data_IF_479941676321
#
_entry.id   IF_479941676321
#
_cell.length_a   1.000
_cell.length_b   1.000
_cell.length_c   1.000
_cell.angle_alpha   90.00
_cell.angle_beta   90.00
_cell.angle_gamma   90.00
#
_symmetry.space_group_name_H-M   'P 1'
#
loop_
_entity.id
_entity.type
_entity.pdbx_description
1 polymer ?
#
# COMPACT_ATOMS: atom_id res chain seq x y z
N UNK A 1 17.64 24.57 0.54
CA UNK A 1 17.89 23.38 1.19
C UNK A 1 18.20 22.74 0.08
N UNK A 2 19.27 22.12 0.20
CA UNK A 2 19.51 21.14 -0.62
C UNK A 2 19.42 19.56 -0.39
N UNK A 3 19.05 18.78 -1.66
CA UNK A 3 18.64 17.40 -1.51
C UNK A 3 19.88 16.85 -1.50
N UNK A 4 20.32 15.88 -1.09
CA UNK A 4 21.49 15.40 -1.42
C UNK A 4 20.74 13.95 -2.53
N UNK A 5 20.57 13.68 -2.66
CA UNK A 5 19.89 12.35 -3.70
C UNK A 5 19.78 12.98 -4.86
N UNK A 6 19.06 14.38 -5.26
CA UNK A 6 18.82 15.13 -6.75
C UNK A 6 19.87 15.28 -6.97
N UNK A 7 21.22 15.80 -6.05
CA UNK A 7 22.84 15.98 -6.49
C UNK A 7 23.37 15.51 -7.61
N UNK A 8 23.18 13.81 -7.07
CA UNK A 8 23.56 12.78 -8.05
C UNK A 8 23.16 12.81 -9.62
N UNK A 9 22.07 12.98 -9.62
CA UNK A 9 21.44 13.32 -10.76
C UNK A 9 21.96 14.72 -11.91
N UNK A 10 21.67 15.56 -10.51
CA UNK A 10 22.35 17.02 -11.50
C UNK A 10 23.46 16.48 -11.79
N UNK A 11 24.39 16.04 -11.60
CA UNK A 11 25.91 15.84 -11.53
C UNK A 11 26.03 14.98 -13.09
N UNK A 12 25.52 13.99 -12.81
CA UNK A 12 24.91 12.88 -14.32
C UNK A 12 25.23 13.42 -15.21
N UNK A 13 23.82 14.24 -15.50
CA UNK A 13 23.58 15.38 -16.75
C UNK A 13 23.73 16.33 -16.63
N UNK A 14 24.78 16.95 -15.92
CA UNK A 14 25.49 18.40 -16.01
C UNK A 14 24.39 19.48 -15.87
N UNK A 15 23.01 19.09 -14.86
CA UNK A 15 22.58 20.36 -14.34
C UNK A 15 21.60 20.45 -13.06
N UNK A 16 21.85 22.05 -13.25
CA UNK A 16 21.52 22.11 -11.49
C UNK A 16 20.40 21.89 -10.73
N UNK A 17 21.24 21.27 -9.41
CA UNK A 17 19.96 20.77 -8.90
C UNK A 17 18.17 21.59 -8.84
N UNK A 18 18.26 22.60 -8.70
CA UNK A 18 16.78 23.17 -9.07
C UNK A 18 16.21 22.63 -10.08
N UNK A 19 17.07 23.25 -11.44
CA UNK A 19 16.75 21.79 -12.65
C UNK A 19 15.76 21.01 -12.56
N UNK A 20 16.31 20.17 -12.20
CA UNK A 20 16.22 18.59 -11.81
C UNK A 20 14.97 19.03 -10.44
N UNK A 21 15.21 19.30 -9.73
CA UNK A 21 14.04 19.98 -8.84
C UNK A 21 12.43 20.14 -9.40
N UNK A 22 12.65 21.10 -10.20
CA UNK A 22 11.40 21.61 -11.42
C UNK A 22 10.75 20.19 -12.25
N UNK A 23 11.91 19.65 -12.44
CA UNK A 23 11.10 18.50 -13.85
C UNK A 23 10.65 17.70 -12.99
N UNK A 24 11.13 16.45 -11.75
CA UNK A 24 10.67 16.21 -11.20
C UNK A 24 9.36 16.52 -10.62
N UNK A 25 9.19 17.25 -9.81
CA UNK A 25 8.05 18.30 -9.55
C UNK A 25 7.11 18.08 -10.77
N UNK A 26 7.31 18.44 -11.80
CA UNK A 26 6.10 19.02 -13.12
C UNK A 26 6.17 16.89 -13.12
N UNK A 27 6.87 16.54 -13.60
CA UNK A 27 6.46 15.08 -13.70
C UNK A 27 5.66 14.31 -13.22
N UNK A 28 6.24 13.93 -12.07
CA UNK A 28 5.31 13.82 -10.49
C UNK A 28 3.76 14.08 -10.86
N UNK A 29 3.49 15.52 -11.04
CA UNK A 29 2.21 15.65 -11.34
C UNK A 29 1.21 15.37 -12.24
N UNK A 30 2.02 15.51 -13.66
CA UNK A 30 1.61 15.19 -14.81
C UNK A 30 1.26 13.54 -14.54
N UNK A 31 2.00 12.78 -13.70
CA UNK A 31 1.69 11.39 -13.61
C UNK A 31 0.46 11.15 -13.04
N UNK A 32 0.26 12.09 -11.42
CA UNK A 32 -0.57 11.99 -10.46
C UNK A 32 -2.07 12.72 -11.28
N UNK A 33 -1.96 13.69 -11.99
CA UNK A 33 -3.27 13.69 -12.79
C UNK A 33 -3.93 12.62 -13.82
N UNK A 34 -2.74 11.76 -14.08
CA UNK A 34 -3.44 10.21 -14.20
C UNK A 34 -3.70 9.35 -13.57
N UNK A 35 -3.88 9.46 -12.22
CA UNK A 35 -3.64 8.52 -11.25
C UNK A 35 -5.28 7.52 -11.50
N UNK A 36 -6.07 8.67 -11.65
CA UNK A 36 -7.52 8.25 -11.85
C UNK A 36 -7.97 7.10 -13.08
N UNK A 37 -6.99 7.18 -13.99
CA UNK A 37 -7.30 6.01 -15.55
C UNK A 37 -6.51 4.95 -14.86
N UNK A 38 -5.78 4.50 -13.66
CA UNK A 38 -5.31 3.34 -13.90
C UNK A 38 -5.11 3.01 -12.32
N UNK A 39 -5.07 3.54 -11.04
CA UNK A 39 -5.49 3.22 -9.64
C UNK A 39 -6.49 3.67 -10.19
N UNK A 40 -7.60 2.04 -9.36
CA UNK A 40 -9.05 1.94 -9.59
C UNK A 40 -9.39 0.95 -8.43
N UNK A 41 -10.10 0.89 -7.18
CA UNK A 41 -10.68 0.57 -6.96
C UNK A 41 -12.36 -0.67 -6.86
N UNK A 42 -12.27 -1.52 -6.77
CA UNK A 42 -13.18 -2.11 -7.07
C UNK A 42 -14.56 -1.00 -6.10
N UNK A 43 -15.32 -1.02 -6.75
CA UNK A 43 -16.51 -0.28 -5.53
C UNK A 43 -18.11 -0.71 -5.83
N UNK A 44 -18.28 -1.29 -6.82
CA UNK A 44 -19.63 -1.97 -7.00
C UNK A 44 -19.80 -3.32 -7.31
N UNK A 45 -20.78 -3.84 -7.07
CA UNK A 45 -20.97 -5.13 -7.07
C UNK A 45 -20.14 -6.52 -8.54
N UNK A 46 -20.30 -5.68 -9.23
CA UNK A 46 -20.15 -6.27 -10.79
C UNK A 46 -18.83 -5.78 -10.72
N UNK A 47 -18.42 -5.24 -10.41
CA UNK A 47 -16.31 -5.01 -10.13
C UNK A 47 -16.01 -6.01 -9.25
N UNK A 48 -16.44 -5.88 -7.64
CA UNK A 48 -15.98 -6.94 -6.86
C UNK A 48 -15.83 -8.38 -7.39
N UNK A 49 -17.48 -8.87 -8.09
CA UNK A 49 -17.19 -10.19 -9.09
C UNK A 49 -16.23 -10.37 -10.00
N UNK A 50 -15.63 -9.29 -10.59
CA UNK A 50 -14.73 -9.38 -11.60
C UNK A 50 -13.49 -9.20 -10.75
N UNK A 51 -13.18 -8.71 -9.25
CA UNK A 51 -12.30 -8.34 -8.80
C UNK A 51 -11.42 -10.03 -8.28
N UNK A 52 -12.48 -10.47 -7.98
CA UNK A 52 -12.78 -12.10 -7.33
C UNK A 52 -12.46 -13.27 -7.89
N UNK A 53 -13.39 -13.07 -9.40
CA UNK A 53 -12.53 -14.05 -10.41
C UNK A 53 -10.90 -14.16 -10.60
N UNK A 54 -10.73 -12.82 -11.21
CA UNK A 54 -9.41 -12.51 -11.48
C UNK A 54 -8.51 -12.94 -10.49
N UNK A 55 -8.82 -12.86 -8.61
CA UNK A 55 -8.10 -13.24 -8.23
C UNK A 55 -7.64 -15.19 -8.18
N UNK A 56 -9.30 -15.45 -8.26
CA UNK A 56 -9.67 -17.27 -8.19
C UNK A 56 -8.18 -17.42 -8.75
N UNK A 57 -8.23 -16.77 -10.28
CA UNK A 57 -7.09 -17.41 -11.23
C UNK A 57 -6.02 -17.60 -10.86
N UNK A 58 -5.93 -17.15 -10.22
CA UNK A 58 -4.43 -17.75 -9.81
C UNK A 58 -3.71 -17.67 -8.38
N UNK A 59 -5.15 -17.39 -7.37
CA UNK A 59 -4.62 -17.87 -6.06
C UNK A 59 -5.77 -18.41 -5.30
N UNK A 60 -5.88 -19.63 -4.43
CA UNK A 60 -6.13 -20.11 -3.53
C UNK A 60 -7.68 -19.75 -2.56
N UNK A 61 -7.36 -18.40 -1.92
CA UNK A 61 -8.10 -17.84 -1.17
C UNK A 61 -9.55 -17.34 -1.42
N UNK A 62 -10.20 -18.13 -1.07
CA UNK A 62 -11.54 -17.54 -1.86
C UNK A 62 -12.10 -15.97 -1.71
N UNK A 63 -12.72 -15.33 -2.02
CA UNK A 63 -13.71 -14.01 -2.64
C UNK A 63 -12.16 -12.70 -1.90
N UNK A 64 -11.39 -12.85 -2.25
CA UNK A 64 -10.49 -12.33 -2.10
C UNK A 64 -10.20 -11.25 -3.32
N UNK A 65 -10.14 -10.04 -3.33
CA UNK A 65 -9.78 -9.04 -4.28
C UNK A 65 -8.77 -8.59 -4.33
N UNK A 66 -7.91 -8.38 -3.61
CA UNK A 66 -6.30 -8.06 -3.33
C UNK A 66 -5.80 -8.27 -2.56
N UNK A 67 -4.34 -7.52 -1.86
CA UNK A 67 -3.92 -7.51 -0.90
C UNK A 67 -3.66 -6.28 -0.46
N UNK A 68 -3.72 -5.72 0.99
CA UNK A 68 -3.14 -4.54 1.82
C UNK A 68 -1.79 -4.40 2.37
N UNK A 69 -1.20 -3.84 1.79
CA UNK A 69 -0.18 -3.31 3.17
C UNK A 69 0.63 -1.83 3.11
N UNK A 70 1.38 -1.57 4.12
CA UNK A 70 2.39 -0.36 4.38
C UNK A 70 3.48 -0.57 4.21
N UNK A 71 4.07 0.87 3.69
CA UNK A 71 5.51 0.60 3.53
C UNK A 71 5.79 2.47 3.83
N UNK A 72 7.14 2.39 4.30
CA UNK A 72 7.97 3.38 4.85
C UNK A 72 8.35 3.99 3.67
N UNK A 73 8.30 5.64 3.45
CA UNK A 73 8.88 5.95 2.33
C UNK A 73 10.26 7.14 3.09
N UNK A 74 11.42 7.32 2.91
CA UNK A 74 12.21 7.88 3.88
C UNK A 74 11.88 9.21 3.24
N UNK A 75 12.26 10.29 4.28
CA UNK A 75 11.89 11.40 4.05
C UNK A 75 13.24 12.74 4.94
N UNK A 76 13.43 13.82 4.33
CA UNK A 76 14.05 14.36 5.18
C UNK A 76 13.19 15.06 6.14
N UNK A 77 13.48 14.81 7.83
CA UNK A 77 13.11 15.00 8.93
C UNK A 77 12.18 16.83 8.82
N UNK A 78 10.83 16.71 8.44
CA UNK A 78 10.28 18.44 8.72
C UNK A 78 10.78 18.66 9.53
N UNK A 79 11.13 20.26 9.20
CA UNK A 79 11.08 21.36 10.65
C UNK A 79 10.47 21.33 11.54
N UNK A 80 9.15 21.47 11.35
CA UNK A 80 7.91 21.49 12.25
C UNK A 80 7.20 20.02 12.40
N UNK A 81 6.90 19.73 13.31
CA UNK A 81 6.52 18.72 13.91
C UNK A 81 6.96 17.50 13.32
N UNK A 82 7.98 17.39 12.73
CA UNK A 82 9.57 16.64 12.16
C UNK A 82 9.21 15.19 12.90
N UNK A 83 9.02 14.98 14.36
CA UNK A 83 9.07 13.87 15.47
C UNK A 83 7.84 13.24 15.13
N UNK A 84 6.79 13.63 14.56
CA UNK A 84 5.49 12.78 13.98
C UNK A 84 5.82 12.02 12.52
N UNK A 85 6.95 12.42 12.29
CA UNK A 85 7.43 11.59 10.65
C UNK A 85 8.44 9.86 11.36
N UNK A 86 8.78 10.48 12.85
CA UNK A 86 9.57 9.24 12.73
C UNK A 86 8.78 7.61 13.08
N UNK A 87 8.85 7.33 12.67
CA UNK A 87 8.81 5.47 12.53
C UNK A 87 9.03 4.88 13.63
N UNK A 88 8.78 3.55 13.95
CA UNK A 88 9.58 2.80 14.92
C UNK A 88 11.01 2.24 15.29
N UNK A 89 11.55 2.69 14.06
CA UNK A 89 13.18 2.60 14.13
C UNK A 89 13.99 3.43 13.82
N UNK A 90 13.37 4.66 14.49
CA UNK A 90 13.88 5.92 14.64
C UNK A 90 14.06 6.57 13.39
N UNK A 91 13.38 6.40 12.04
CA UNK A 91 13.68 7.30 11.08
C UNK A 91 12.73 8.21 10.42
N UNK A 92 12.66 8.84 10.10
CA UNK A 92 11.90 9.97 8.99
C UNK A 92 11.26 9.44 8.00
N UNK A 93 9.75 8.97 7.96
CA UNK A 93 9.29 8.93 6.84
C UNK A 93 7.27 9.21 6.66
N UNK A 94 6.89 8.89 5.55
CA UNK A 94 6.00 8.65 5.32
C UNK A 94 5.29 7.41 4.83
N UNK A 95 4.34 7.15 5.78
CA UNK A 95 3.93 6.08 5.88
C UNK A 95 2.61 5.64 4.79
N UNK A 96 2.90 4.99 4.02
CA UNK A 96 2.18 4.92 2.66
C UNK A 96 1.45 3.35 3.03
N UNK A 97 -0.01 3.09 2.60
CA UNK A 97 -0.73 2.13 2.59
C UNK A 97 -1.00 2.44 1.10
N UNK A 98 -0.89 0.92 0.65
CA UNK A 98 -1.63 0.60 -1.23
C UNK A 98 -2.03 -0.41 -0.93
N UNK A 99 -2.96 -0.80 -2.19
CA UNK A 99 -3.75 -2.04 -2.39
C UNK A 99 -3.51 -2.67 -3.39
N UNK A 100 -3.00 -3.85 -3.67
CA UNK A 100 -2.95 -4.54 -5.15
C UNK A 100 -3.68 -5.52 -5.54
N UNK A 101 -4.19 -5.64 -7.05
CA UNK A 101 -5.26 -6.88 -7.17
C UNK A 101 -4.04 -7.99 -7.86
N UNK A 102 -4.54 -9.24 -8.42
CA UNK A 102 -4.05 -10.37 -8.44
C UNK A 102 -2.90 -10.33 -9.45
N UNK A 103 -2.38 -8.87 -10.34
CA UNK A 103 -2.09 -8.65 -11.60
C UNK A 103 -0.27 -7.63 -11.11
N UNK A 104 -0.61 -7.50 -9.70
CA UNK A 104 0.22 -6.27 -9.32
C UNK A 104 0.21 -5.25 -9.52
N UNK A 105 -0.85 -4.76 -9.83
CA UNK A 105 -1.16 -2.96 -10.02
C UNK A 105 -2.11 -2.76 -8.65
N UNK A 106 -1.72 -1.46 -8.28
CA UNK A 106 -1.93 -0.62 -7.72
C UNK A 106 -3.52 -0.27 -7.34
N UNK A 107 -4.65 -0.82 -6.76
CA UNK A 107 -5.91 -0.18 -7.23
C UNK A 107 -6.15 0.96 -5.92
N UNK A 108 -5.46 0.99 -4.77
CA UNK A 108 -5.86 2.09 -4.07
C UNK A 108 -4.11 2.57 -3.60
N UNK A 109 -3.69 3.69 -3.29
CA UNK A 109 -2.38 3.92 -2.69
C UNK A 109 -3.03 5.82 -1.76
N UNK A 110 -2.61 5.61 -0.56
CA UNK A 110 -2.53 6.78 0.24
C UNK A 110 -1.55 6.62 0.91
N UNK A 111 -0.62 8.41 0.78
CA UNK A 111 1.02 8.24 0.91
C UNK A 111 0.55 9.98 2.01
N UNK A 112 -0.43 9.99 2.66
CA UNK A 112 -0.87 11.21 3.24
C UNK A 112 -0.27 11.19 5.16
N UNK A 113 0.19 10.34 5.53
CA UNK A 113 0.60 9.87 6.54
C UNK A 113 1.95 9.57 7.62
N UNK A 114 2.14 10.47 8.62
CA UNK A 114 3.17 10.01 9.47
C UNK A 114 3.74 8.91 9.35
N UNK A 115 5.36 8.94 9.75
CA UNK A 115 5.46 7.52 10.31
C UNK A 115 5.80 6.63 11.19
N UNK A 116 5.14 7.38 12.21
CA UNK A 116 5.06 7.07 13.55
C UNK A 116 3.33 6.89 13.67
N UNK A 117 2.53 6.41 12.47
CA UNK A 117 1.04 6.31 12.59
C UNK A 117 1.02 4.76 11.98
N UNK A 118 0.36 4.05 12.72
CA UNK A 118 -0.20 2.70 12.65
C UNK A 118 -0.84 2.45 11.69
N UNK A 119 -0.24 1.44 10.99
CA UNK A 119 -1.44 1.13 9.60
C UNK A 119 -2.67 0.61 10.23
N UNK A 120 -3.31 0.10 11.36
CA UNK A 120 -4.66 0.15 11.20
C UNK A 120 -5.28 1.72 11.30
N UNK A 121 -4.70 2.28 11.82
CA UNK A 121 -5.40 3.73 11.87
C UNK A 121 -5.34 4.37 10.78
N UNK A 122 -4.38 4.06 9.79
CA UNK A 122 -4.63 4.13 7.93
C UNK A 122 -5.06 3.91 7.30
N UNK A 123 -5.60 2.81 7.93
CA UNK A 123 -6.92 1.81 6.73
C UNK A 123 -8.33 2.40 7.29
N UNK A 124 -8.98 2.54 8.73
CA UNK A 124 -9.93 3.22 9.15
C UNK A 124 -10.23 4.61 8.60
N UNK A 125 -9.58 5.38 7.98
CA UNK A 125 -9.19 6.57 7.53
C UNK A 125 -8.98 6.95 5.94
N UNK A 126 -8.70 5.57 5.47
CA UNK A 126 -8.52 5.64 4.12
C UNK A 126 -9.74 5.82 3.58
N UNK A 127 -10.20 6.02 1.78
CA UNK A 127 -10.79 6.30 1.54
C UNK A 127 -11.82 4.76 0.93
N UNK A 128 -11.19 3.55 0.98
CA UNK A 128 -11.64 2.20 0.55
C UNK A 128 -12.27 1.81 2.13
N UNK A 129 -12.17 2.16 3.08
CA UNK A 129 -12.67 1.42 4.41
C UNK A 129 -13.93 1.57 4.41
N UNK A 130 -14.98 2.46 3.80
CA UNK A 130 -16.39 2.50 3.86
C UNK A 130 -16.96 1.88 2.65
N UNK A 131 -16.13 1.64 1.50
CA UNK A 131 -16.15 0.38 0.30
C UNK A 131 -16.30 -1.12 1.06
N UNK A 132 -15.38 -1.38 1.64
CA UNK A 132 -15.05 -2.62 2.38
C UNK A 132 -15.84 -2.92 3.29
N UNK A 133 -16.02 -1.73 3.88
CA UNK A 133 -17.25 -2.03 5.30
C UNK A 133 -18.74 -2.54 5.10
N UNK A 134 -18.73 -2.10 3.78
CA UNK A 134 -20.66 -2.01 2.72
C UNK A 134 -20.93 -3.17 2.22
N UNK A 135 -19.69 -3.69 1.93
CA UNK A 135 -19.43 -4.71 1.17
C UNK A 135 -20.49 -5.84 0.95
N UNK A 136 -21.16 -5.73 1.86
CA UNK A 136 -22.04 -7.29 2.71
C UNK A 136 -21.09 -8.50 2.60
N UNK A 137 -20.29 -8.43 2.85
CA UNK A 137 -19.36 -9.75 3.56
C UNK A 137 -19.52 -10.44 2.16
N UNK A 138 -19.27 -9.76 0.81
CA UNK A 138 -19.35 -10.45 -0.43
C UNK A 138 -17.51 -10.50 -0.78
N UNK A 139 -16.71 -9.76 -0.57
CA UNK A 139 -15.30 -9.66 -0.75
C UNK A 139 -14.29 -9.31 0.52
N UNK A 140 -13.44 -9.30 0.55
CA UNK A 140 -12.25 -9.08 1.32
C UNK A 140 -10.78 -8.96 0.61
N UNK A 141 -9.79 -8.55 1.70
CA UNK A 141 -8.66 -8.03 1.43
C UNK A 141 -7.50 -8.83 2.20
N UNK A 142 -6.53 -9.35 1.74
CA UNK A 142 -5.62 -9.93 2.47
C UNK A 142 -4.67 -8.92 3.27
N UNK A 143 -4.81 -8.90 4.40
CA UNK A 143 -3.70 -7.80 5.19
C UNK A 143 -2.67 -8.70 5.97
N UNK A 144 -1.40 -7.99 6.70
CA UNK A 144 -0.65 -8.38 7.58
C UNK A 144 -0.95 -8.72 9.25
N UNK A 145 -0.98 -8.74 10.06
CA UNK A 145 -1.12 -8.66 11.14
C UNK A 145 -1.27 -7.72 11.99
N UNK A 146 -0.46 -6.33 11.49
CA UNK A 146 -0.85 -5.21 12.01
C UNK A 146 -2.36 -4.57 11.42
N UNK A 147 -2.86 -5.41 10.52
CA UNK A 147 -4.32 -4.97 10.84
C UNK A 147 -5.56 -5.95 11.84
N UNK A 148 -6.62 -5.84 11.97
CA UNK A 148 -7.15 -6.29 13.25
C UNK A 148 -7.85 -7.30 11.86
N UNK A 149 -8.75 -8.86 12.37
CA UNK A 149 -9.29 -9.62 11.09
C UNK A 149 -10.86 -8.97 11.38
N UNK A 150 -11.53 -8.99 10.61
CA UNK A 150 -13.29 -8.41 9.98
C UNK A 150 -13.46 -9.66 8.65
N UNK A 151 -14.43 -9.43 8.73
CA UNK A 151 -15.54 -10.10 7.53
C UNK A 151 -14.88 -10.02 6.06
N UNK A 152 -14.18 -8.51 5.57
CA UNK A 152 -13.60 -7.84 5.10
C UNK A 152 -12.22 -7.63 5.00
N UNK A 153 -11.28 -8.47 5.49
CA UNK A 153 -9.91 -8.69 6.23
C UNK A 153 -9.29 -9.70 6.74
N UNK A 154 -8.85 -9.97 6.38
CA UNK A 154 -8.26 -11.49 6.26
C UNK A 154 -6.40 -11.57 6.84
N UNK A 155 -6.47 -11.79 7.44
CA UNK A 155 -4.81 -11.38 8.46
C UNK A 155 -4.35 -13.16 9.26
N UNK A 156 -3.12 -13.00 8.47
CA UNK A 156 -3.15 -15.11 9.32
C UNK A 156 -2.94 -14.51 10.96
N UNK A 157 -3.10 -15.62 11.02
CA UNK A 157 -2.99 -16.24 12.70
C UNK A 157 -2.30 -15.98 13.60
N UNK A 158 -1.61 -15.38 14.60
CA UNK A 158 -0.66 -15.09 15.17
C UNK A 158 -0.03 -16.23 15.33
N UNK A 159 -0.14 -16.71 16.34
CA UNK A 159 -0.12 -17.78 17.14
C UNK A 159 -0.79 -19.40 16.32
N UNK A 160 -0.28 -19.90 15.31
CA UNK A 160 -0.73 -20.80 14.97
C UNK A 160 -0.83 -22.37 15.37
N UNK A 161 -1.51 -23.01 16.12
CA UNK A 161 -1.73 -23.94 16.52
C UNK A 161 -1.68 -25.37 15.98
N UNK A 162 -2.62 -25.39 15.02
CA UNK A 162 -3.17 -26.49 14.59
C UNK A 162 -2.39 -26.67 13.06
N UNK A 163 -2.73 -27.65 12.35
CA UNK A 163 -2.19 -28.04 11.36
C UNK A 163 -2.64 -26.92 10.21
N UNK A 164 -4.07 -26.87 10.54
CA UNK A 164 -4.89 -26.18 9.11
C UNK A 164 -4.84 -24.65 9.44
N UNK A 165 -4.65 -24.32 10.95
CA UNK A 165 -3.92 -22.79 10.88
C UNK A 165 -2.96 -22.28 10.12
N UNK A 166 -1.32 -23.34 10.25
CA UNK A 166 -0.54 -23.53 9.89
C UNK A 166 -0.58 -23.42 7.90
N UNK A 167 -1.20 -24.38 7.47
CA UNK A 167 -1.09 -24.33 6.43
C UNK A 167 -1.82 -23.16 5.67
N UNK A 168 -2.87 -22.43 6.44
CA UNK A 168 -3.45 -21.06 6.41
C UNK A 168 -2.85 -20.16 5.71
N UNK A 169 -1.88 -20.25 6.92
CA UNK A 169 -0.84 -19.20 6.97
C UNK A 169 -0.35 -19.14 6.12
N UNK A 170 0.42 -20.00 5.44
CA UNK A 170 1.42 -20.50 4.28
C UNK A 170 0.63 -20.04 3.04
N UNK A 171 -0.90 -20.51 2.61
CA UNK A 171 -1.42 -19.54 1.41
C UNK A 171 -1.61 -18.27 1.59
N UNK A 172 -1.84 -17.44 2.64
CA UNK A 172 -1.92 -16.04 3.46
C UNK A 172 -0.72 -15.48 2.68
N UNK A 173 0.19 -16.11 3.42
CA UNK A 173 2.09 -15.15 3.52
C UNK A 173 1.80 -15.70 2.03
N UNK A 174 1.88 -16.73 1.00
CA UNK A 174 2.20 -16.76 -0.77
C UNK A 174 1.26 -15.58 -1.47
N UNK A 175 0.06 -15.81 -1.34
CA UNK A 175 -1.00 -14.69 -1.98
C UNK A 175 -0.74 -13.52 -1.41
N UNK A 176 -0.16 -13.01 -0.22
CA UNK A 176 0.24 -11.95 0.08
C UNK A 176 1.44 -11.31 -0.78
N UNK A 177 1.99 -11.88 -1.32
CA UNK A 177 3.50 -11.49 -1.91
C UNK A 177 3.38 -10.82 -2.98
N UNK A 178 2.37 -10.72 -3.67
CA UNK A 178 2.01 -9.56 -4.60
C UNK A 178 2.16 -8.09 -3.97
N UNK A 179 1.80 -7.81 -2.79
CA UNK A 179 1.92 -6.58 -2.58
C UNK A 179 3.38 -6.33 -1.83
N UNK A 180 3.82 -7.01 -1.16
CA UNK A 180 5.41 -7.15 -0.39
C UNK A 180 5.84 -6.81 -1.88
N UNK A 181 5.92 -7.57 -3.00
CA UNK A 181 6.83 -7.45 -4.19
C UNK A 181 6.40 -6.11 -4.88
N UNK A 182 5.69 -5.15 -4.96
CA UNK A 182 5.15 -4.07 -5.61
C UNK A 182 5.74 -2.64 -4.38
N UNK A 183 5.36 -3.37 -3.13
CA UNK A 183 5.61 -2.06 -2.32
C UNK A 183 7.19 -1.91 -1.80
N UNK A 184 8.29 -3.22 -2.02
CA UNK A 184 9.36 -3.26 -1.93
C UNK A 184 9.92 -2.66 -2.55
N UNK A 185 9.60 -1.82 -4.28
CA UNK A 185 10.29 -1.88 -4.75
C UNK A 185 10.68 0.00 -4.54
N UNK A 186 9.72 0.23 -3.77
CA UNK A 186 10.03 1.80 -3.35
C UNK A 186 11.19 2.07 -2.54
#
# INVERSE_FOLDING_TARGET
MRRPWISGVGLDVGIHQTTVSKIIDKVSREICSKKNQWVKFPATGAMFNRAKDEWAAHNTIPHVIGAIDCTHVKIIKPYVHGDEYINRKGVSTINVQATCNSREMFTSVNASWPGSVHDSRIWYNSPIYPIMYNNQKRVCLLGDSGYGVTPWMLTPFKDPITNIQKYFNRIHARERVIIAAAVLIC
#
